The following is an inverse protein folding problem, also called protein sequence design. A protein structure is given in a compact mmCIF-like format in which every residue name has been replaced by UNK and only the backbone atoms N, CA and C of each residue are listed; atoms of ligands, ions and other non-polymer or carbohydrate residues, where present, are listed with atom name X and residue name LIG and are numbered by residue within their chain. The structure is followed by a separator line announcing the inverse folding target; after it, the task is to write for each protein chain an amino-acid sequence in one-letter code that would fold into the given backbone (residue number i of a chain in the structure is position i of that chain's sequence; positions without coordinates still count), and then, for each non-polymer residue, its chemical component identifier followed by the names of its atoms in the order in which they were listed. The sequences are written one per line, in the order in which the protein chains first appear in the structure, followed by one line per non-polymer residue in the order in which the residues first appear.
data_IF_228631140753
#
_entry.id   IF_228631140753
#
_cell.length_a   1.000
_cell.length_b   1.000
_cell.length_c   1.000
_cell.angle_alpha   90.00
_cell.angle_beta   90.00
_cell.angle_gamma   90.00
#
_symmetry.space_group_name_H-M   'P 1'
#
loop_
_entity.id
_entity.type
_entity.pdbx_description
1 polymer ?
#
# COMPACT_ATOMS: atom_id res chain seq x y z
N UNK A 1 -30.80 3.56 20.61
CA UNK A 1 -30.13 3.23 20.54
C UNK A 1 -29.31 3.14 20.08
N UNK A 2 -28.93 3.07 19.78
CA UNK A 2 -28.09 2.79 19.90
C UNK A 2 -27.35 2.87 19.20
N UNK A 3 -27.12 2.94 19.01
CA UNK A 3 -26.47 2.92 18.30
C UNK A 3 -25.67 1.91 18.15
N UNK A 4 -25.43 2.21 18.29
CA UNK A 4 -24.87 1.54 18.32
C UNK A 4 -24.02 1.32 17.96
N UNK A 5 -24.42 1.50 18.07
CA UNK A 5 -23.09 1.04 17.80
C UNK A 5 -22.22 0.68 16.79
N UNK A 6 -22.74 1.24 15.77
CA UNK A 6 -21.69 1.52 14.32
C UNK A 6 -20.66 1.16 15.04
N UNK A 7 -19.48 0.08 15.21
CA UNK A 7 -18.46 -0.07 15.46
C UNK A 7 -17.60 1.13 14.39
N UNK A 8 -16.67 2.07 14.58
CA UNK A 8 -15.98 2.82 13.79
C UNK A 8 -15.80 2.38 13.02
N UNK A 9 -15.64 2.14 11.21
CA UNK A 9 -15.19 1.30 10.85
C UNK A 9 -13.90 2.20 10.41
N UNK A 10 -12.92 1.74 10.47
CA UNK A 10 -11.34 2.40 10.14
C UNK A 10 -11.14 2.86 8.98
N UNK A 11 -10.82 4.31 8.45
CA UNK A 11 -10.28 5.22 7.63
C UNK A 11 -9.13 4.01 6.49
N UNK A 12 -9.20 4.26 5.35
CA UNK A 12 -7.90 4.24 4.38
C UNK A 12 -7.13 4.93 4.86
N UNK A 13 -5.92 4.81 4.83
CA UNK A 13 -4.66 5.35 5.34
C UNK A 13 -4.18 6.20 3.74
N UNK A 14 -4.81 5.88 2.99
CA UNK A 14 -4.12 6.60 1.84
C UNK A 14 -5.41 6.23 0.79
N UNK A 15 -5.64 7.17 -0.02
CA UNK A 15 -7.30 7.04 -0.96
C UNK A 15 -6.77 6.31 -2.01
N UNK A 16 -6.18 5.22 -2.53
CA UNK A 16 -5.60 4.21 -3.45
C UNK A 16 -6.24 2.42 -2.77
N UNK A 17 -6.26 2.73 -1.40
CA UNK A 17 -6.56 1.97 -0.64
C UNK A 17 -7.84 1.57 -0.31
N UNK A 18 -8.94 0.57 -0.68
CA UNK A 18 -10.29 0.61 -0.77
C UNK A 18 -10.67 -0.49 0.07
N UNK A 19 -11.78 -0.01 1.22
CA UNK A 19 -12.52 -0.87 2.34
C UNK A 19 -13.91 -0.94 1.96
N UNK A 20 -14.29 -2.08 1.18
CA UNK A 20 -15.16 -2.53 0.73
C UNK A 20 -16.40 -2.46 2.43
N UNK A 21 -17.38 -2.57 1.70
CA UNK A 21 -18.47 -2.70 3.08
C UNK A 21 -18.44 -4.30 3.29
N UNK A 22 -18.42 -5.28 2.82
CA UNK A 22 -18.26 -6.47 2.70
C UNK A 22 -17.21 -6.73 1.31
N UNK A 23 -16.35 -7.84 2.08
CA UNK A 23 -15.02 -8.49 1.37
C UNK A 23 -13.80 -7.57 2.25
N UNK A 24 -12.58 -8.23 1.53
CA UNK A 24 -11.44 -7.69 1.94
C UNK A 24 -10.94 -6.49 1.68
N UNK A 25 -10.18 -5.66 2.19
CA UNK A 25 -9.42 -4.65 1.87
C UNK A 25 -8.77 -4.43 0.26
N UNK A 26 -8.51 -3.67 -0.44
CA UNK A 26 -7.93 -3.78 -1.60
C UNK A 26 -7.42 -3.03 -2.00
N UNK A 27 -6.06 -2.49 -3.29
CA UNK A 27 -5.80 -1.67 -3.36
C UNK A 27 -6.10 -1.63 -5.17
N UNK A 28 -6.21 -0.34 -5.29
CA UNK A 28 -7.02 -0.14 -6.13
C UNK A 28 -6.01 0.76 -7.01
N UNK A 29 -5.76 0.67 -8.58
CA UNK A 29 -4.91 1.66 -9.32
C UNK A 29 -5.78 2.25 -10.41
N UNK A 30 -5.26 2.93 -11.35
CA UNK A 30 -5.89 3.70 -12.39
C UNK A 30 -5.25 3.35 -13.56
N UNK A 31 -5.81 2.46 -14.69
CA UNK A 31 -4.96 1.95 -15.89
C UNK A 31 -5.25 2.59 -16.88
N UNK A 32 -4.51 3.25 -17.65
CA UNK A 32 -4.67 4.49 -18.82
C UNK A 32 -5.23 3.50 -20.25
N UNK A 33 -6.64 3.69 -20.31
CA UNK A 33 -7.45 3.24 -21.53
C UNK A 33 -6.19 3.08 -22.97
N UNK A 34 -5.18 3.51 -23.26
CA UNK A 34 -4.55 4.25 -24.21
C UNK A 34 -3.17 3.00 -24.30
N UNK A 35 -2.02 2.97 -23.54
CA UNK A 35 -1.26 2.46 -23.46
C UNK A 35 -1.19 1.51 -22.42
N UNK A 36 -2.60 0.97 -21.87
CA UNK A 36 -2.25 0.41 -20.19
C UNK A 36 -1.53 0.57 -18.92
N UNK A 37 -1.05 1.47 -19.02
CA UNK A 37 0.23 1.81 -17.89
C UNK A 37 -0.53 2.09 -16.86
N UNK A 38 -0.25 1.28 -15.60
CA UNK A 38 -0.93 1.54 -14.13
C UNK A 38 -0.15 2.49 -13.60
N UNK A 39 -0.98 3.23 -12.59
CA UNK A 39 -1.10 4.12 -11.48
C UNK A 39 -1.04 3.85 -10.51
N UNK A 40 -0.86 4.32 -9.09
CA UNK A 40 -1.93 4.76 -8.22
C UNK A 40 -2.38 5.80 -7.86
N UNK A 41 -3.19 6.26 -7.21
CA UNK A 41 -4.17 7.16 -7.04
C UNK A 41 -4.90 7.37 -8.49
N UNK A 42 -5.76 9.04 -7.98
CA UNK A 42 -6.15 9.57 -9.59
C UNK A 42 -4.99 10.82 -10.12
N UNK A 43 -4.88 10.91 -11.55
CA UNK A 43 -4.39 11.48 -12.41
C UNK A 43 -5.37 11.85 -13.58
N UNK A 44 -5.06 13.37 -13.85
CA UNK A 44 -5.53 13.64 -15.16
C UNK A 44 -4.89 13.46 -16.53
N UNK A 45 -3.86 13.21 -16.70
CA UNK A 45 -3.02 12.56 -18.01
C UNK A 45 -2.15 11.70 -17.17
N UNK A 46 -1.70 11.00 -18.29
CA UNK A 46 -1.28 9.46 -18.52
C UNK A 46 -0.01 10.33 -18.82
N UNK A 47 1.52 9.52 -17.66
CA UNK A 47 2.62 10.06 -17.63
C UNK A 47 4.00 9.27 -19.02
N UNK A 48 2.77 7.92 -19.57
CA UNK A 48 3.70 7.67 -20.54
C UNK A 48 3.40 7.69 -21.64
N UNK A 49 1.68 7.93 -21.94
CA UNK A 49 1.33 8.46 -23.42
C UNK A 49 0.80 9.74 -23.90
N UNK A 50 0.91 10.64 -22.52
CA UNK A 50 0.20 11.91 -22.25
C UNK A 50 -1.31 12.00 -22.98
N UNK A 51 -2.21 10.64 -22.57
CA UNK A 51 -3.53 10.93 -22.78
C UNK A 51 -4.00 11.30 -21.73
N UNK A 52 -5.44 11.84 -21.91
CA UNK A 52 -5.94 12.58 -20.57
C UNK A 52 -7.34 12.41 -20.45
N UNK A 53 -7.65 12.17 -19.10
CA UNK A 53 -9.14 11.40 -18.53
C UNK A 53 -9.28 10.19 -19.19
N UNK A 54 -8.50 9.03 -19.64
CA UNK A 54 -8.73 8.01 -20.19
C UNK A 54 -8.03 7.40 -19.45
N UNK A 55 -8.77 6.82 -18.10
CA UNK A 55 -8.04 6.06 -16.95
C UNK A 55 -9.44 4.93 -16.47
N UNK A 56 -9.78 4.03 -15.95
CA UNK A 56 -10.21 3.41 -15.72
C UNK A 56 -9.95 2.45 -14.11
N UNK A 57 -10.36 2.30 -13.21
CA UNK A 57 -10.04 1.60 -12.20
C UNK A 57 -9.86 0.28 -12.13
N UNK A 58 -8.89 0.08 -11.32
CA UNK A 58 -8.15 -1.56 -11.74
C UNK A 58 -7.96 -2.22 -9.95
N UNK A 59 -8.24 -3.42 -9.62
CA UNK A 59 -7.68 -3.88 -8.37
C UNK A 59 -6.46 -4.50 -8.84
N UNK A 60 -5.63 -3.90 -7.86
CA UNK A 60 -4.50 -4.40 -7.72
C UNK A 60 -4.10 -5.69 -7.12
N UNK A 61 -3.06 -6.49 -7.66
CA UNK A 61 -2.68 -8.11 -6.90
C UNK A 61 -1.78 -7.54 -5.64
N UNK A 62 -2.18 -7.99 -4.67
CA UNK A 62 -1.56 -8.39 -3.24
C UNK A 62 -0.61 -9.25 -3.52
N UNK A 63 0.14 -9.08 -4.91
CA UNK A 63 1.64 -10.02 -4.41
C UNK A 63 2.47 -9.62 -5.58
N UNK A 64 4.04 -9.55 -5.48
CA UNK A 64 4.79 -8.99 -6.03
C UNK A 64 6.27 -9.08 -6.20
N UNK A 65 7.12 -8.22 -6.29
CA UNK A 65 8.57 -8.85 -6.26
C UNK A 65 9.29 -7.34 -5.31
N UNK A 66 10.05 -7.14 -4.34
CA UNK A 66 10.47 -6.32 -4.00
C UNK A 66 11.75 -5.83 -5.21
N UNK A 67 11.64 -4.78 -5.28
CA UNK A 67 12.26 -3.44 -6.27
C UNK A 67 13.51 -3.24 -5.62
N UNK A 68 13.66 -2.35 -4.72
CA UNK A 68 14.54 -1.79 -3.99
C UNK A 68 13.96 -1.50 -2.54
N UNK A 69 15.07 -1.66 -1.43
CA UNK A 69 15.04 -0.85 -0.03
C UNK A 69 16.06 -0.40 0.23
N UNK A 70 15.11 0.14 1.91
CA UNK A 70 16.63 0.62 2.50
C UNK A 70 15.84 0.45 3.74
N UNK A 71 17.11 0.19 5.13
CA UNK A 71 17.10 0.44 6.03
C UNK A 71 17.09 1.71 7.06
N UNK A 72 16.13 2.12 7.66
CA UNK A 72 16.12 3.66 8.48
C UNK A 72 16.51 3.32 9.55
N UNK A 73 17.39 3.85 10.36
CA UNK A 73 18.09 4.12 11.48
C UNK A 73 16.82 5.15 12.05
N UNK A 74 16.95 6.29 11.22
CA UNK A 74 16.57 7.54 12.24
C UNK A 74 15.13 7.76 11.56
N UNK A 75 14.56 8.39 12.34
CA UNK A 75 13.24 8.98 12.10
C UNK A 75 12.59 10.14 12.59
N UNK A 76 11.24 10.73 12.83
CA UNK A 76 10.56 11.58 14.30
C UNK A 76 10.22 10.82 15.12
N UNK A 77 10.52 11.34 16.13
CA UNK A 77 9.83 10.79 17.98
C UNK A 77 8.88 9.92 17.73
N UNK A 78 8.57 8.89 18.20
CA UNK A 78 7.34 8.14 18.25
C UNK A 78 6.72 7.18 17.25
N UNK A 79 8.05 7.12 15.94
CA UNK A 79 8.51 6.66 14.78
C UNK A 79 9.16 5.03 15.66
N UNK A 80 8.87 3.63 15.15
CA UNK A 80 9.72 2.64 15.87
C UNK A 80 10.83 2.68 14.77
N UNK A 81 11.97 2.46 14.95
CA UNK A 81 13.20 2.45 14.16
C UNK A 81 14.30 1.59 14.71
N UNK A 82 14.50 0.53 14.28
CA UNK A 82 14.98 0.50 12.42
C UNK A 82 13.85 0.08 11.96
N UNK A 83 13.43 0.46 10.46
CA UNK A 83 12.50 -0.24 9.87
C UNK A 83 13.04 -0.51 8.56
N UNK A 84 12.24 -1.15 7.90
CA UNK A 84 12.63 -1.52 6.41
C UNK A 84 11.43 -0.70 5.39
N UNK A 85 11.97 0.68 4.79
CA UNK A 85 11.28 1.31 3.63
C UNK A 85 11.56 0.22 2.23
N UNK A 86 10.70 0.10 1.96
CA UNK A 86 10.60 -0.61 0.29
C UNK A 86 9.84 -0.32 -0.32
N UNK A 87 9.99 -0.84 -2.08
CA UNK A 87 8.98 -0.51 -3.39
C UNK A 87 8.54 -2.00 -3.75
N UNK A 88 7.98 -1.84 -4.00
CA UNK A 88 7.67 -3.19 -4.52
C UNK A 88 6.73 -3.08 -5.79
N UNK A 89 7.29 -3.97 -7.42
CA UNK A 89 6.00 -3.80 -8.31
C UNK A 89 5.15 -5.06 -7.87
N UNK A 90 3.83 -4.79 -7.92
CA UNK A 90 2.99 -5.68 -8.13
C UNK A 90 2.71 -6.34 -9.08
N UNK A 91 2.39 -7.76 -9.12
CA UNK A 91 1.85 -8.53 -10.19
C UNK A 91 0.93 -8.12 -11.15
N UNK A 92 1.14 -7.71 -12.33
CA UNK A 92 0.06 -7.02 -13.23
C UNK A 92 0.12 -5.94 -13.46
N UNK A 93 1.32 -5.44 -12.59
CA UNK A 93 1.05 -3.66 -13.05
C UNK A 93 0.76 -2.93 -11.18
N UNK A 94 1.66 -2.07 -11.26
CA UNK A 94 1.26 -1.16 -10.36
C UNK A 94 2.61 -0.87 -9.55
N UNK A 95 3.19 0.10 -8.87
CA UNK A 95 4.50 0.35 -8.12
C UNK A 95 4.36 0.70 -6.63
N UNK A 96 4.62 0.21 -5.92
CA UNK A 96 3.71 0.60 -4.29
C UNK A 96 5.09 0.69 -3.25
N UNK A 97 5.32 1.97 -2.42
CA UNK A 97 6.25 2.24 -1.76
C UNK A 97 5.47 1.60 -0.34
N UNK A 98 6.01 1.41 0.73
CA UNK A 98 5.70 0.26 1.99
C UNK A 98 6.91 0.49 2.62
N UNK A 99 6.29 -0.40 4.18
CA UNK A 99 7.34 -0.57 5.57
C UNK A 99 7.01 -2.54 4.80
N UNK A 100 8.48 -3.40 4.84
CA UNK A 100 8.50 -4.56 4.82
C UNK A 100 8.97 -4.80 6.01
N UNK A 101 7.96 -5.73 6.70
CA UNK A 101 7.76 -6.30 8.00
C UNK A 101 8.06 -7.90 8.27
N UNK A 102 8.23 -8.49 9.34
CA UNK A 102 8.46 -10.09 9.69
C UNK A 102 9.87 -10.51 8.62
N UNK A 103 10.34 -9.42 8.98
CA UNK A 103 12.03 -10.12 8.57
C UNK A 103 12.69 -8.91 9.30
N UNK A 104 13.89 -9.67 9.66
CA UNK A 104 15.04 -8.64 9.89
C UNK A 104 15.64 -7.74 9.04
N UNK A 105 15.83 -6.57 9.64
CA UNK A 105 16.16 -5.77 9.34
C UNK A 105 17.49 -5.67 8.73
N UNK A 106 18.27 -6.70 7.94
CA UNK A 106 19.29 -7.50 7.91
C UNK A 106 19.50 -7.51 6.39
N UNK A 107 20.71 -6.84 5.92
CA UNK A 107 20.86 -6.23 4.09
C UNK A 107 21.59 -8.17 3.81
N UNK A 108 22.04 -9.07 4.40
CA UNK A 108 22.07 -9.70 4.32
C UNK A 108 20.67 -10.95 4.26
N UNK A 109 19.53 -10.85 5.08
CA UNK A 109 18.31 -11.35 4.55
C UNK A 109 17.59 -10.84 3.57
N UNK A 110 17.33 -9.69 3.05
CA UNK A 110 17.04 -8.94 2.22
C UNK A 110 17.40 -9.34 0.90
N UNK A 111 17.32 -9.74 -0.20
CA UNK A 111 17.00 -9.72 -1.47
C UNK A 111 16.40 -8.99 -2.77
N UNK A 112 16.56 -8.05 -2.96
CA UNK A 112 15.64 -7.86 -4.36
C UNK A 112 15.67 -8.49 -5.28
N UNK A 113 13.81 -7.98 -5.67
CA UNK A 113 14.01 -9.29 -6.58
C UNK A 113 13.22 -10.12 -5.93
N UNK A 114 12.83 -10.94 -4.56
CA UNK A 114 12.42 -11.65 -3.53
C UNK A 114 11.21 -11.94 -3.58
N UNK A 115 9.90 -12.73 -3.19
CA UNK A 115 8.82 -12.79 -3.80
C UNK A 115 7.90 -11.51 -2.32
N UNK A 116 7.34 -11.08 -2.26
CA UNK A 116 6.50 -10.22 -1.37
C UNK A 116 4.90 -10.30 -1.12
N UNK A 117 4.64 -10.59 -0.76
CA UNK A 117 3.03 -10.08 -0.31
C UNK A 117 2.37 -9.11 0.40
N UNK A 118 1.29 -8.27 0.09
CA UNK A 118 0.76 -6.99 0.90
C UNK A 118 -0.32 -7.50 1.68
N UNK A 119 -0.10 -6.75 3.12
CA UNK A 119 -1.15 -7.37 3.90
C UNK A 119 -1.58 -6.60 4.39
N UNK A 120 -2.58 -6.57 5.22
CA UNK A 120 -3.60 -4.82 5.90
C UNK A 120 -3.40 -5.23 7.10
N UNK A 121 -3.18 -4.13 7.76
CA UNK A 121 -3.31 -3.94 9.06
C UNK A 121 -4.08 -3.03 9.92
N UNK A 122 -4.38 -2.71 11.13
CA UNK A 122 -4.76 -1.29 11.49
C UNK A 122 -3.61 -0.40 11.97
N UNK A 123 -3.50 0.70 11.64
CA UNK A 123 -2.10 1.67 12.14
C UNK A 123 -1.93 1.91 13.56
N UNK A 124 -0.51 1.77 14.04
CA UNK A 124 -0.52 1.87 15.17
C UNK A 124 -1.15 2.89 16.25
N UNK A 125 -0.71 3.87 14.99
CA UNK A 125 -1.78 5.44 15.62
C UNK A 125 -2.65 5.83 15.41
N UNK A 126 -3.59 6.76 16.36
CA UNK A 126 -5.26 7.18 15.80
C UNK A 126 -4.97 8.37 15.58
N UNK A 127 -6.17 9.41 14.82
CA UNK A 127 -6.02 10.75 14.69
C UNK A 127 -6.46 11.00 15.74
N UNK A 128 -6.64 12.65 15.97
CA UNK A 128 -6.67 13.49 17.50
C UNK A 128 -8.40 13.35 17.40
N UNK A 129 -9.19 12.47 16.38
CA UNK A 129 -10.70 12.75 16.94
C UNK A 129 -10.89 11.00 16.59
N UNK A 130 -9.73 10.42 17.22
CA UNK A 130 -9.88 8.75 17.79
C UNK A 130 -10.07 7.94 16.98
N UNK A 131 -10.25 8.22 14.95
CA UNK A 131 -10.08 7.44 14.13
C UNK A 131 -9.06 6.29 14.26
N UNK A 132 -9.51 5.00 13.59
CA UNK A 132 -8.42 3.85 13.53
C UNK A 132 -7.82 4.04 11.98
N UNK A 133 -6.80 3.71 11.45
CA UNK A 133 -6.97 3.90 10.25
C UNK A 133 -6.14 2.39 10.19
N UNK A 134 -6.54 2.15 8.79
CA UNK A 134 -6.14 0.39 8.07
C UNK A 134 -5.09 0.92 6.91
N UNK A 135 -3.71 0.83 7.28
CA UNK A 135 -2.60 0.42 6.53
C UNK A 135 -2.77 -0.86 6.10
N UNK A 136 -1.52 -0.88 4.72
CA UNK A 136 -0.89 -1.56 4.20
C UNK A 136 0.56 -2.24 4.75
N UNK A 137 1.25 -3.39 4.59
CA UNK A 137 2.47 -3.62 4.87
C UNK A 137 2.98 -4.77 3.90
N UNK A 138 4.20 -4.91 3.57
CA UNK A 138 4.98 -5.63 3.05
C UNK A 138 5.37 -6.57 3.66
N UNK A 139 5.06 -8.19 3.43
CA UNK A 139 6.36 -9.36 4.19
C UNK A 139 6.80 -9.85 3.01
N UNK A 140 7.88 -10.73 3.58
CA UNK A 140 8.17 -12.45 2.34
C UNK A 140 7.03 -12.84 2.46
N UNK A 141 7.06 -13.13 0.99
CA UNK A 141 5.81 -14.63 0.29
C UNK A 141 6.18 -16.05 0.72
N UNK A 142 5.84 -16.68 1.53
CA UNK A 142 6.25 -18.01 1.49
C UNK A 142 5.91 -18.87 0.23
#
# INVERSE_FOLDING_TARGET
MADTAAAKRPLPVVDFLKIPEQGDPYLEGQQCKECAAIFLGTRDACSKCGARGRFEAKRLANQGTLYVYSIVHRSFPGIEVPYISAIVDLDGGGTLKGNLINIDPDPEKIRMGMPIEVIFKIAPTKDREGNEYLTYYFQPRR
#
